data_IF_296342478530
#
_entry.id   IF_296342478530
#
_cell.length_a   1.000
_cell.length_b   1.000
_cell.length_c   1.000
_cell.angle_alpha   90.00
_cell.angle_beta   90.00
_cell.angle_gamma   90.00
#
_symmetry.space_group_name_H-M   'P 1'
#
loop_
_entity.id
_entity.type
_entity.pdbx_description
1 polymer ?
#
# COMPACT_ATOMS: atom_id res chain seq x y z
N UNK A 1 67.55 -16.87 -5.51
CA UNK A 1 66.95 -16.57 -6.39
C UNK A 1 64.93 -16.08 -5.98
N UNK A 2 64.88 -15.48 -6.15
CA UNK A 2 63.00 -15.09 -6.53
C UNK A 2 62.47 -15.64 -5.39
N UNK A 3 61.86 -14.85 -4.20
CA UNK A 3 60.73 -14.98 -4.00
C UNK A 3 59.49 -15.23 -4.52
N UNK A 4 58.19 -16.09 -4.14
CA UNK A 4 56.82 -15.26 -4.48
C UNK A 4 55.99 -16.18 -3.29
N UNK A 5 55.74 -15.95 -1.92
CA UNK A 5 54.43 -16.69 -1.31
C UNK A 5 53.48 -15.87 -2.00
N UNK A 6 52.73 -16.40 -2.72
CA UNK A 6 50.93 -16.47 -3.20
C UNK A 6 49.95 -16.07 -2.06
N UNK A 7 49.98 -15.06 -1.56
CA UNK A 7 49.10 -15.46 -0.30
C UNK A 7 47.63 -14.91 -1.17
N UNK A 8 46.52 -15.87 -1.72
CA UNK A 8 45.50 -15.46 -2.19
C UNK A 8 44.99 -14.80 -1.03
N UNK A 9 44.58 -13.44 -1.07
CA UNK A 9 43.31 -13.14 -0.25
C UNK A 9 42.52 -13.16 -0.92
N UNK A 10 41.26 -14.31 -0.48
CA UNK A 10 39.65 -13.91 -0.70
C UNK A 10 39.37 -12.91 -0.33
N UNK A 11 38.72 -11.98 -0.55
CA UNK A 11 38.13 -10.40 0.20
C UNK A 11 36.44 -11.62 -0.50
N UNK A 12 36.26 -11.90 0.63
CA UNK A 12 34.74 -12.25 0.39
C UNK A 12 34.03 -10.67 0.60
N UNK A 13 33.70 -10.09 -0.06
CA UNK A 13 32.80 -8.34 -0.33
C UNK A 13 31.34 -9.36 0.56
N UNK A 14 31.10 -8.37 1.46
CA UNK A 14 29.78 -9.28 1.82
C UNK A 14 28.58 -8.31 0.53
N UNK A 15 28.09 -9.60 -0.01
CA UNK A 15 27.13 -8.71 -0.81
C UNK A 15 25.96 -8.30 0.48
N UNK A 16 26.17 -7.45 -0.03
CA UNK A 16 25.07 -6.50 0.61
C UNK A 16 23.31 -7.05 -0.29
N UNK A 17 22.78 -7.72 0.14
CA UNK A 17 21.00 -7.81 -0.12
C UNK A 17 20.90 -6.70 0.35
N UNK A 18 20.66 -6.17 -0.36
CA UNK A 18 20.11 -4.56 0.06
C UNK A 18 18.75 -5.72 0.40
N UNK A 19 18.68 -5.17 1.97
CA UNK A 19 17.71 -5.55 2.84
C UNK A 19 16.97 -3.99 2.59
N UNK A 20 15.51 -4.51 1.99
CA UNK A 20 14.83 -3.31 1.66
C UNK A 20 13.84 -2.92 2.81
N UNK A 21 14.03 -1.68 2.87
CA UNK A 21 13.69 -0.34 4.11
C UNK A 21 12.41 -1.00 4.08
N UNK A 22 11.86 -0.63 5.55
CA UNK A 22 10.23 -0.81 5.63
C UNK A 22 9.82 0.25 4.67
N UNK A 23 10.24 1.16 4.50
CA UNK A 23 9.55 2.09 3.62
C UNK A 23 9.15 2.03 2.12
N UNK A 24 10.50 1.49 1.72
CA UNK A 24 10.64 0.72 0.58
C UNK A 24 9.40 -0.83 0.34
N UNK A 25 9.24 -1.35 1.03
CA UNK A 25 8.11 -2.36 1.66
C UNK A 25 6.97 -2.05 1.46
N UNK A 26 6.34 -0.49 2.45
CA UNK A 26 5.34 -0.08 2.66
C UNK A 26 4.79 0.79 1.03
N UNK A 27 5.93 1.54 0.32
CA UNK A 27 5.85 2.05 -0.65
C UNK A 27 4.71 0.68 -1.51
N UNK A 28 5.91 -0.04 -1.81
CA UNK A 28 5.76 -1.19 -3.45
C UNK A 28 4.26 -1.95 -2.64
N UNK A 29 4.40 -2.19 -1.38
CA UNK A 29 2.78 -2.85 -1.00
C UNK A 29 1.70 -1.75 -1.25
N UNK A 30 1.82 -0.86 -0.83
CA UNK A 30 0.64 0.22 -0.83
C UNK A 30 0.69 0.74 -2.56
N UNK A 31 1.48 0.95 -2.95
CA UNK A 31 0.78 1.03 -4.09
C UNK A 31 0.32 0.00 -5.24
N UNK A 32 0.55 -1.53 -4.65
CA UNK A 32 0.20 -2.76 -5.33
C UNK A 32 -1.41 -2.69 -4.47
N UNK A 33 -1.64 -2.42 -3.19
CA UNK A 33 -2.56 -2.86 -2.40
C UNK A 33 -3.95 -1.77 -3.39
N UNK A 34 -3.48 -0.31 -3.62
CA UNK A 34 -4.04 0.62 -4.08
C UNK A 34 -4.99 0.41 -5.16
N UNK A 35 -3.99 -0.01 -6.00
CA UNK A 35 -4.14 -0.42 -7.77
C UNK A 35 -5.06 -1.50 -7.72
N UNK A 36 -5.06 -2.58 -6.63
CA UNK A 36 -5.89 -3.92 -6.32
C UNK A 36 -7.32 -3.04 -5.84
N UNK A 37 -7.39 -1.92 -5.33
CA UNK A 37 -8.40 -2.01 -4.36
C UNK A 37 -9.43 -0.88 -5.64
N UNK A 38 -8.73 -0.47 -6.61
CA UNK A 38 -9.24 0.15 -7.40
C UNK A 38 -10.07 -0.35 -9.06
N UNK A 39 -8.93 -1.60 -8.84
CA UNK A 39 -9.80 -2.37 -9.93
C UNK A 39 -10.94 -3.38 -9.65
N UNK A 40 -10.95 -3.63 -8.04
CA UNK A 40 -11.80 -4.61 -7.52
C UNK A 40 -13.20 -3.19 -7.54
N UNK A 41 -12.96 -2.25 -6.98
CA UNK A 41 -14.27 -1.12 -7.12
C UNK A 41 -14.68 -1.25 -8.85
N UNK A 42 -14.46 -0.94 -9.74
CA UNK A 42 -14.56 -1.21 -10.86
C UNK A 42 -14.74 -2.73 -11.24
N UNK A 43 -14.58 -3.63 -11.02
CA UNK A 43 -15.32 -4.94 -11.37
C UNK A 43 -16.59 -5.10 -10.68
N UNK A 44 -16.95 -4.97 -8.97
CA UNK A 44 -18.08 -4.21 -8.44
C UNK A 44 -18.98 -3.25 -9.39
N UNK A 45 -19.17 -2.44 -10.28
CA UNK A 45 -20.03 -1.47 -11.31
C UNK A 45 -20.16 -2.86 -11.97
N UNK A 46 -19.20 -3.57 -13.09
CA UNK A 46 -19.69 -4.39 -13.50
C UNK A 46 -20.40 -5.34 -13.20
N UNK A 47 -20.40 -5.84 -12.18
CA UNK A 47 -21.40 -6.77 -11.61
C UNK A 47 -22.81 -6.40 -11.33
N UNK A 48 -22.82 -4.86 -11.03
CA UNK A 48 -23.91 -4.70 -10.41
C UNK A 48 -24.80 -3.83 -11.60
N UNK A 49 -24.11 -4.09 -12.98
CA UNK A 49 -25.00 -3.72 -14.26
C UNK A 49 -24.46 -2.30 -14.87
N UNK A 50 -23.44 -1.40 -13.63
CA UNK A 50 -23.13 0.38 -14.31
C UNK A 50 -21.85 0.26 -15.39
N UNK A 51 -21.82 1.19 -15.45
CA UNK A 51 -20.72 1.26 -16.64
C UNK A 51 -19.19 1.71 -15.97
N UNK A 52 -18.34 1.00 -15.78
CA UNK A 52 -16.93 1.10 -15.52
C UNK A 52 -16.07 2.16 -16.23
N UNK A 53 -16.26 2.43 -17.64
CA UNK A 53 -15.31 2.82 -18.44
C UNK A 53 -15.23 4.51 -17.82
N UNK A 54 -16.38 5.12 -17.33
CA UNK A 54 -15.70 6.42 -16.87
C UNK A 54 -14.83 6.16 -15.33
N UNK A 55 -14.68 5.43 -15.04
CA UNK A 55 -13.99 4.66 -13.55
C UNK A 55 -12.63 4.36 -14.07
N UNK A 56 -12.43 3.52 -15.13
CA UNK A 56 -11.30 3.08 -15.78
C UNK A 56 -10.15 4.08 -16.12
N UNK A 57 -11.09 5.53 -16.90
CA UNK A 57 -10.38 6.55 -17.23
C UNK A 57 -9.57 7.44 -16.26
N UNK A 58 -10.58 7.35 -14.69
CA UNK A 58 -10.31 7.80 -13.76
C UNK A 58 -9.12 7.37 -12.53
N UNK A 59 -8.64 6.40 -12.97
CA UNK A 59 -7.86 5.53 -11.95
C UNK A 59 -6.89 6.42 -11.56
N UNK A 60 -6.63 7.06 -10.54
CA UNK A 60 -5.88 8.06 -9.70
C UNK A 60 -4.28 6.87 -10.29
N UNK A 61 -3.34 7.65 -10.42
CA UNK A 61 -1.79 6.91 -10.16
C UNK A 61 -1.45 6.85 -8.65
N UNK A 62 -1.31 6.02 -9.06
CA UNK A 62 -0.90 4.82 -7.11
C UNK A 62 0.50 4.99 -6.35
N UNK A 63 1.41 5.47 -7.92
CA UNK A 63 2.92 6.01 -7.49
C UNK A 63 3.06 7.16 -6.61
N UNK A 64 3.79 6.44 -5.27
CA UNK A 64 4.64 7.58 -4.63
C UNK A 64 5.39 8.70 -5.16
N UNK A 65 4.97 9.84 -4.51
CA UNK A 65 6.12 10.82 -4.71
C UNK A 65 6.94 11.09 -2.98
N UNK A 66 8.22 12.11 -2.95
CA UNK A 66 8.35 12.62 -2.00
C UNK A 66 7.32 12.86 -1.05
N UNK A 67 6.38 13.65 -0.80
CA UNK A 67 5.08 13.62 0.27
C UNK A 67 4.72 12.65 0.69
N UNK A 68 4.10 11.69 -0.24
CA UNK A 68 3.50 9.99 0.41
C UNK A 68 4.79 9.34 1.27
N UNK A 69 6.14 9.30 0.58
CA UNK A 69 7.08 8.75 0.92
C UNK A 69 7.23 9.41 2.67
N UNK A 70 7.36 10.62 3.11
CA UNK A 70 7.58 11.43 4.01
C UNK A 70 6.23 10.65 4.55
N UNK A 71 5.15 10.96 4.62
CA UNK A 71 4.24 10.15 5.42
C UNK A 71 3.81 8.97 5.78
N UNK A 72 4.45 7.93 4.75
CA UNK A 72 4.99 6.68 5.02
C UNK A 72 6.24 6.24 5.93
N UNK A 73 6.77 7.50 5.89
CA UNK A 73 7.91 7.50 6.60
C UNK A 73 7.62 7.78 8.24
N UNK A 74 6.35 8.78 8.27
CA UNK A 74 6.07 9.38 9.99
C UNK A 74 5.38 8.30 10.31
N UNK A 75 4.52 7.24 9.28
CA UNK A 75 3.42 6.41 9.72
C UNK A 75 4.76 5.14 10.35
N UNK A 76 5.41 4.36 9.71
CA UNK A 76 6.15 3.43 10.54
C UNK A 76 7.28 4.16 11.55
N UNK A 77 7.38 5.32 11.68
CA UNK A 77 8.13 5.81 12.94
C UNK A 77 7.02 5.74 14.21
N UNK A 78 6.04 6.01 13.91
CA UNK A 78 4.97 6.41 15.04
C UNK A 78 4.41 4.80 15.27
N UNK A 79 4.51 3.76 14.36
CA UNK A 79 3.87 2.27 14.79
C UNK A 79 5.15 1.85 15.73
N UNK A 80 6.98 2.02 14.75
CA UNK A 80 7.82 1.45 15.64
C UNK A 80 8.12 1.75 17.05
N UNK A 81 7.68 3.06 17.30
CA UNK A 81 7.69 3.81 18.86
C UNK A 81 6.50 3.39 19.11
N UNK A 82 5.41 3.19 18.96
CA UNK A 82 4.23 2.50 19.59
C UNK A 82 4.06 1.15 20.27
N UNK A 83 4.90 0.09 19.18
CA UNK A 83 5.16 -1.50 19.11
C UNK A 83 6.43 -1.82 19.12
N UNK A 84 7.10 -2.03 17.82
CA UNK A 84 8.23 -2.55 17.55
C UNK A 84 8.75 -2.93 16.14
N UNK A 85 10.02 -2.41 15.87
CA UNK A 85 10.20 -2.46 14.19
C UNK A 85 9.57 -3.69 13.78
N UNK A 86 10.15 -5.41 14.56
CA UNK A 86 9.56 -6.59 14.09
C UNK A 86 8.21 -6.78 14.26
N UNK A 87 7.46 -6.16 14.89
CA UNK A 87 5.87 -5.67 14.92
C UNK A 87 5.83 -5.54 13.73
N UNK A 88 5.88 -4.00 13.40
CA UNK A 88 5.83 -3.65 11.86
C UNK A 88 6.60 -4.57 10.66
N UNK A 89 7.58 -5.25 10.30
CA UNK A 89 7.58 -6.02 9.67
C UNK A 89 6.57 -7.40 9.52
N UNK A 90 6.09 -7.50 10.66
CA UNK A 90 5.22 -8.81 10.33
C UNK A 90 3.69 -8.42 10.14
N UNK A 91 3.07 -6.76 10.14
CA UNK A 91 2.20 -6.11 9.59
C UNK A 91 2.75 -6.66 8.29
N UNK A 92 3.79 -5.45 7.61
CA UNK A 92 4.12 -5.82 6.24
C UNK A 92 4.18 -6.79 5.27
N UNK A 93 4.47 -7.93 6.16
CA UNK A 93 4.71 -9.59 5.66
C UNK A 93 2.89 -10.19 5.12
N UNK A 94 2.22 -9.28 6.68
CA UNK A 94 0.84 -9.70 6.05
C UNK A 94 0.22 -8.70 5.23
N UNK A 95 0.52 -7.62 5.08
CA UNK A 95 -0.02 -6.78 4.02
C UNK A 95 0.13 -7.60 2.61
N UNK A 96 1.56 -7.92 2.21
CA UNK A 96 1.80 -8.58 0.80
C UNK A 96 1.99 -10.22 1.18
N UNK A 97 1.18 -10.86 1.73
CA UNK A 97 0.62 -11.87 1.72
C UNK A 97 -0.96 -11.66 1.32
N UNK A 98 -1.18 -10.83 1.48
CA UNK A 98 -3.16 -10.27 1.02
C UNK A 98 -2.79 -9.71 -0.74
N UNK A 99 -1.62 -9.07 -1.01
CA UNK A 99 -1.76 -8.57 -1.89
C UNK A 99 -2.58 -9.27 -3.28
N UNK A 100 -2.23 -10.92 -3.28
CA UNK A 100 -2.72 -11.87 -4.60
C UNK A 100 -4.31 -12.28 -4.40
N UNK A 101 -4.60 -11.70 -3.03
CA UNK A 101 -6.27 -12.00 -2.97
C UNK A 101 -6.73 -11.48 -3.08
N UNK A 102 -6.48 -9.76 -3.39
CA UNK A 102 -7.70 -8.52 -4.02
C UNK A 102 -7.80 -8.55 -5.40
N UNK A 103 -6.77 -9.45 -6.13
CA UNK A 103 -7.25 -9.75 -7.66
C UNK A 103 -8.56 -10.63 -7.86
N UNK A 104 -8.98 -11.27 -6.77
CA UNK A 104 -9.60 -12.11 -6.84
C UNK A 104 -11.45 -11.94 -5.72
N UNK A 105 -11.29 -11.03 -4.87
CA UNK A 105 -11.90 -10.55 -3.74
C UNK A 105 -13.30 -9.59 -4.27
N UNK A 106 -14.47 -9.86 -3.96
CA UNK A 106 -15.67 -8.19 -3.66
C UNK A 106 -15.11 -7.29 -2.76
N UNK A 107 -15.77 -6.19 -3.23
CA UNK A 107 -15.53 -5.51 -1.91
C UNK A 107 -15.81 -5.46 -0.80
N UNK A 108 -16.91 -6.29 -0.80
CA UNK A 108 -17.89 -6.59 0.41
C UNK A 108 -17.16 -7.65 1.42
N UNK A 109 -16.63 -8.25 0.92
CA UNK A 109 -15.47 -9.27 1.31
C UNK A 109 -14.23 -8.97 1.88
N UNK A 110 -13.30 -7.72 1.23
CA UNK A 110 -12.46 -7.15 1.61
C UNK A 110 -12.52 -6.94 3.13
N UNK A 111 -13.83 -5.93 2.94
CA UNK A 111 -14.17 -5.33 4.96
C UNK A 111 -13.89 -5.82 5.97
N UNK A 112 -14.21 -7.50 6.00
CA UNK A 112 -14.26 -8.10 6.79
C UNK A 112 -13.00 -8.49 7.46
N UNK A 113 -12.18 -8.56 6.80
CA UNK A 113 -10.74 -9.57 6.55
C UNK A 113 -9.47 -8.82 6.67
N UNK A 114 -9.33 -7.45 6.62
CA UNK A 114 -8.46 -6.17 6.42
C UNK A 114 -7.87 -5.66 7.47
N UNK A 115 -7.63 -6.23 8.82
CA UNK A 115 -7.46 -5.75 10.05
C UNK A 115 -5.57 -5.73 10.01
N UNK A 116 -5.19 -4.93 8.83
CA UNK A 116 -3.60 -5.24 9.21
C UNK A 116 -2.70 -4.28 10.14
N UNK A 117 -3.77 -3.76 11.14
CA UNK A 117 -3.07 -3.14 12.65
C UNK A 117 -1.93 -3.79 13.43
N UNK A 118 -0.81 -3.03 13.37
CA UNK A 118 0.76 -3.96 13.97
C UNK A 118 -0.36 -4.07 15.31
N UNK A 119 0.29 -5.45 16.15
CA UNK A 119 0.22 -5.75 17.34
C UNK A 119 0.08 -4.96 18.06
N UNK A 120 -1.05 -4.50 19.36
CA UNK A 120 -1.28 -3.75 20.36
C UNK A 120 -1.07 -2.06 19.79
N UNK A 121 -1.19 -2.21 18.35
CA UNK A 121 -1.79 -0.82 17.73
C UNK A 121 -3.33 -0.78 17.71
N UNK A 122 -4.01 0.22 18.77
CA UNK A 122 -5.35 0.18 19.20
C UNK A 122 -5.55 0.91 17.04
N UNK A 123 -7.12 0.78 16.61
CA UNK A 123 -7.59 1.35 15.72
C UNK A 123 -7.71 2.73 15.76
N UNK A 124 -8.29 3.75 16.86
CA UNK A 124 -8.02 4.61 17.12
C UNK A 124 -6.72 5.39 17.01
N UNK A 125 -5.57 4.60 17.56
CA UNK A 125 -4.34 5.05 17.64
C UNK A 125 -4.04 5.42 15.79
N UNK A 126 -4.61 4.06 15.22
CA UNK A 126 -4.17 4.15 13.97
C UNK A 126 -4.44 5.24 13.08
N UNK A 127 -5.70 5.81 13.09
CA UNK A 127 -6.56 6.76 13.24
C UNK A 127 -6.02 7.90 13.03
N UNK A 128 -5.77 7.67 14.69
CA UNK A 128 -4.78 9.14 14.79
C UNK A 128 -3.52 9.55 14.20
N UNK A 129 -2.75 8.57 13.90
CA UNK A 129 -1.28 8.55 12.90
C UNK A 129 -1.86 8.90 11.53
N UNK A 130 -2.48 8.27 10.86
CA UNK A 130 -3.31 8.29 9.51
C UNK A 130 -3.38 10.16 9.05
N UNK A 131 -4.44 10.43 10.33
CA UNK A 131 -4.18 11.83 10.18
C UNK A 131 -3.40 12.91 10.26
N UNK A 132 -2.42 12.30 11.63
CA UNK A 132 -1.18 13.32 11.47
C UNK A 132 -0.22 13.16 10.59
N UNK A 133 0.02 12.15 10.52
CA UNK A 133 0.76 11.92 9.26
C UNK A 133 0.49 12.47 8.35
N UNK A 134 -1.03 12.85 7.62
CA UNK A 134 -1.74 13.23 6.13
C UNK A 134 -2.07 12.30 5.14
N UNK A 135 -1.64 11.00 5.73
CA UNK A 135 -1.60 10.03 4.55
C UNK A 135 -3.54 9.91 4.32
N UNK A 136 -4.51 10.07 4.93
CA UNK A 136 -5.83 10.56 4.30
C UNK A 136 -6.06 11.58 3.47
N UNK A 137 -5.81 12.52 4.06
CA UNK A 137 -5.41 13.80 3.11
C UNK A 137 -4.71 13.67 1.58
N UNK A 138 -3.74 13.34 1.62
CA UNK A 138 -3.07 12.77 0.38
C UNK A 138 -4.27 11.67 -0.40
N UNK A 139 -4.69 10.87 0.24
CA UNK A 139 -5.49 9.82 -0.68
C UNK A 139 -6.51 10.41 -0.79
N UNK A 140 -7.11 11.41 -0.16
CA UNK A 140 -8.29 11.70 -0.96
C UNK A 140 -8.26 13.19 -1.29
N UNK A 141 -6.91 13.96 -1.37
CA UNK A 141 -6.71 14.47 -2.76
C UNK A 141 -6.26 13.82 -3.98
N UNK A 142 -5.84 12.50 -4.20
CA UNK A 142 -5.33 12.24 -5.35
C UNK A 142 -6.59 11.39 -5.80
N UNK A 143 -7.81 11.09 -4.81
CA UNK A 143 -8.91 10.60 -5.58
C UNK A 143 -9.73 11.70 -6.24
N UNK A 144 -9.75 13.06 -5.56
CA UNK A 144 -10.64 14.22 -6.13
C UNK A 144 -9.77 14.54 -7.35
N UNK A 145 -8.35 14.52 -7.51
CA UNK A 145 -7.84 15.50 -8.77
C UNK A 145 -8.15 14.31 -9.76
N UNK A 146 -8.18 12.98 -9.95
CA UNK A 146 -7.88 11.96 -10.59
C UNK A 146 -9.84 12.12 -11.44
N UNK A 147 -10.26 12.75 -10.37
CA UNK A 147 -12.05 12.28 -10.69
C UNK A 147 -12.96 11.09 -10.36
N UNK A 148 -11.98 10.43 -9.82
CA UNK A 148 -12.42 8.94 -9.51
C UNK A 148 -13.52 8.76 -8.24
N UNK A 149 -13.95 9.83 -7.47
CA UNK A 149 -14.97 10.05 -6.76
C UNK A 149 -16.49 9.76 -7.39
N UNK A 150 -15.61 11.23 -8.24
CA UNK A 150 -17.14 11.69 -8.90
C UNK A 150 -17.29 10.66 -10.11
N UNK A 151 -16.43 10.03 -11.23
CA UNK A 151 -16.64 8.63 -11.67
C UNK A 151 -17.53 7.47 -10.83
N UNK A 152 -17.34 7.79 -9.89
CA UNK A 152 -17.57 6.57 -9.19
C UNK A 152 -19.36 6.87 -8.48
N UNK A 153 -19.63 8.03 -8.39
CA UNK A 153 -20.62 8.58 -7.51
C UNK A 153 -21.95 8.48 -9.54
N UNK A 154 -21.03 9.04 -10.12
CA UNK A 154 -21.76 8.78 -11.29
C UNK A 154 -22.54 7.11 -11.46
N UNK A 155 -21.44 6.02 -11.26
CA UNK A 155 -21.65 4.84 -11.74
C UNK A 155 -22.21 4.35 -11.16
N UNK A 156 -22.87 4.80 -9.36
CA UNK A 156 -23.70 4.39 -8.46
C UNK A 156 -24.80 4.72 -8.75
N UNK A 157 -25.18 5.80 -9.51
CA UNK A 157 -26.68 6.68 -9.54
C UNK A 157 -27.28 5.91 -10.85
N UNK A 158 -26.21 5.45 -11.95
CA UNK A 158 -26.77 4.81 -12.63
C UNK A 158 -27.07 3.49 -12.48
N UNK A 159 -26.23 2.78 -11.64
CA UNK A 159 -27.10 1.25 -10.94
C UNK A 159 -28.64 1.68 -10.21
N UNK A 160 -28.74 2.40 -9.47
CA UNK A 160 -29.57 3.08 -8.29
C UNK A 160 -31.05 3.23 -9.73
N UNK A 161 -30.65 4.02 -10.79
CA UNK A 161 -31.82 3.94 -11.93
C UNK A 161 -32.35 3.28 -12.78
N UNK A 162 -31.32 1.60 -12.22
CA UNK A 162 -31.87 0.56 -12.86
C UNK A 162 -33.10 -0.37 -12.54
#
# INVERSE_FOLDING_TARGET
MKHVLSIVLFVTLPISALAETQLERLETISEQMTSGMFEAMIRMVEKEGGNPAPLRDAIPDSTWNDVYRDAGACLLDRYTNASSASVVDDMLDRMEAFIPQIAEMDLETMEEDTDFLPEGISEEFSLQVNSECGLTNLMMERMEESGFMAAMMQSMMEIDAQ
#
